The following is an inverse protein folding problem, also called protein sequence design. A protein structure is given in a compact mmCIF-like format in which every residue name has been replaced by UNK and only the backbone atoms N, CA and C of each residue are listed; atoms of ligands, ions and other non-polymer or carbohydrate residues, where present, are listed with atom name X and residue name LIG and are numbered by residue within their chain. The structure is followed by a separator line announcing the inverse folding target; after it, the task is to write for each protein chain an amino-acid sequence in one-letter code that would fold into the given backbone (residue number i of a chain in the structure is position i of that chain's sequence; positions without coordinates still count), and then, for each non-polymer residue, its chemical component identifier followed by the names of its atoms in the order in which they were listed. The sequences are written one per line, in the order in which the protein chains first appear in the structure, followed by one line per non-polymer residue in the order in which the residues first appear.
data_IF_553880452765
#
_entry.id   IF_553880452765
#
_cell.length_a   1.000
_cell.length_b   1.000
_cell.length_c   1.000
_cell.angle_alpha   90.00
_cell.angle_beta   90.00
_cell.angle_gamma   90.00
#
_symmetry.space_group_name_H-M   'P 1'
#
loop_
_entity.id
_entity.type
_entity.pdbx_description
1 polymer ?
#
# COMPACT_ATOMS: atom_id res chain seq x y z
N UNK A 1 5.60 -8.07 8.75
CA UNK A 1 4.08 -7.36 9.24
C UNK A 1 3.65 -8.05 10.40
N UNK A 2 4.75 -9.11 11.21
CA UNK A 2 4.33 -9.86 12.13
C UNK A 2 4.41 -8.89 13.49
N UNK A 3 5.34 -7.75 13.38
CA UNK A 3 5.38 -7.36 14.24
C UNK A 3 4.31 -6.09 14.41
N UNK A 4 3.47 -5.57 12.98
CA UNK A 4 2.11 -5.19 13.44
C UNK A 4 1.31 -5.85 13.79
N UNK A 5 1.18 -6.83 13.79
CA UNK A 5 -0.08 -8.03 14.22
C UNK A 5 0.19 -8.25 15.65
N UNK A 6 1.56 -8.23 16.40
CA UNK A 6 1.66 -8.20 17.17
C UNK A 6 1.21 -6.86 18.29
N UNK A 7 1.45 -5.55 17.55
CA UNK A 7 0.77 -4.31 18.28
C UNK A 7 -0.50 -3.77 17.88
N UNK A 8 -1.06 -4.60 17.09
CA UNK A 8 -2.45 -3.94 16.62
C UNK A 8 -2.22 -2.88 16.15
N UNK A 9 -1.25 -2.72 15.29
CA UNK A 9 -1.22 -1.29 14.54
C UNK A 9 -1.98 -1.78 12.74
N UNK A 10 -2.68 -0.57 12.89
CA UNK A 10 -3.04 -0.75 11.44
C UNK A 10 -2.01 -0.14 10.41
N UNK A 11 -1.49 0.42 10.59
CA UNK A 11 -0.06 1.20 9.59
C UNK A 11 1.17 0.86 10.22
N UNK A 12 2.06 1.01 9.05
CA UNK A 12 3.52 0.59 9.17
C UNK A 12 4.16 2.34 8.61
N UNK A 13 4.65 2.62 9.30
CA UNK A 13 5.67 3.48 8.80
C UNK A 13 7.38 3.15 9.32
N UNK A 14 8.07 2.70 7.83
CA UNK A 14 9.34 2.68 7.92
C UNK A 14 10.02 3.54 6.79
N UNK A 15 11.20 3.48 6.77
CA UNK A 15 12.27 4.69 6.23
C UNK A 15 13.73 4.48 6.53
N UNK A 16 14.56 5.31 5.56
CA UNK A 16 16.05 5.08 6.06
C UNK A 16 15.85 6.90 5.61
N UNK A 17 17.03 7.85 6.78
CA UNK A 17 17.36 8.93 6.61
C UNK A 17 18.79 8.51 5.97
N UNK A 18 19.03 9.46 5.16
CA UNK A 18 20.49 9.31 4.56
C UNK A 18 21.01 11.17 4.84
N UNK A 19 22.44 11.50 5.19
CA UNK A 19 22.53 12.81 5.49
C UNK A 19 24.23 12.94 4.93
N UNK A 20 24.21 14.08 3.95
CA UNK A 20 25.73 14.27 3.48
C UNK A 20 25.98 15.66 4.00
N UNK A 21 26.98 16.31 4.31
CA UNK A 21 27.60 17.54 4.15
C UNK A 21 28.48 17.82 3.59
N UNK A 22 28.87 18.78 3.15
CA UNK A 22 29.89 19.23 2.17
C UNK A 22 30.17 20.81 2.51
N UNK A 23 31.52 21.42 2.89
CA UNK A 23 32.38 22.75 3.31
C UNK A 23 32.33 22.91 1.93
N UNK A 24 31.81 24.14 1.56
CA UNK A 24 32.18 24.82 0.43
C UNK A 24 32.75 26.33 1.00
N UNK A 25 33.97 27.28 0.04
CA UNK A 25 33.93 28.85 0.34
C UNK A 25 32.81 29.68 -0.50
N UNK A 26 32.47 30.15 0.02
CA UNK A 26 31.40 31.21 -0.85
C UNK A 26 32.25 32.45 -1.65
N UNK A 27 32.66 32.29 -2.69
CA UNK A 27 33.17 33.22 -3.69
C UNK A 27 32.64 34.63 -3.48
N UNK A 28 33.26 35.31 -2.90
CA UNK A 28 32.78 36.79 -2.51
C UNK A 28 32.94 37.21 -0.86
N UNK A 29 32.66 35.94 -0.41
CA UNK A 29 32.50 36.44 0.88
C UNK A 29 33.77 36.28 2.63
N UNK A 30 34.71 35.21 1.66
CA UNK A 30 36.11 34.98 2.04
C UNK A 30 35.43 33.74 3.24
N UNK A 31 34.38 33.62 3.23
CA UNK A 31 33.81 32.85 4.47
C UNK A 31 33.16 31.34 4.08
N UNK A 32 33.80 30.06 5.24
CA UNK A 32 33.29 29.02 4.37
C UNK A 32 31.90 28.44 5.11
N UNK A 33 30.90 28.05 4.00
CA UNK A 33 29.49 28.12 3.78
C UNK A 33 29.09 26.02 4.39
N UNK A 34 28.77 25.70 4.70
CA UNK A 34 28.47 24.46 5.54
C UNK A 34 26.83 24.40 4.38
N UNK A 35 27.00 23.47 3.42
CA UNK A 35 25.75 22.92 2.80
C UNK A 35 25.41 21.10 3.69
N UNK A 36 24.21 20.88 3.53
CA UNK A 36 23.75 19.74 4.46
C UNK A 36 22.78 19.19 3.15
N UNK A 37 22.92 18.14 2.93
CA UNK A 37 21.58 17.39 2.44
C UNK A 37 21.27 16.04 2.81
N UNK A 38 19.93 16.15 3.03
CA UNK A 38 19.28 15.22 4.07
C UNK A 38 18.25 14.54 2.47
N UNK A 39 18.00 12.68 2.14
CA UNK A 39 17.47 12.39 1.45
C UNK A 39 16.92 10.97 2.37
N UNK A 40 15.41 11.55 3.35
CA UNK A 40 15.06 10.83 3.79
C UNK A 40 14.27 9.82 2.23
N UNK A 41 13.81 8.21 2.52
CA UNK A 41 13.17 7.26 2.19
C UNK A 41 11.93 7.18 3.31
N UNK A 42 10.68 7.46 2.59
CA UNK A 42 9.68 6.91 3.96
C UNK A 42 8.46 6.16 3.81
N UNK A 43 8.27 5.00 3.60
CA UNK A 43 7.30 4.46 2.95
C UNK A 43 5.81 4.33 4.01
N UNK A 44 5.03 4.36 3.70
CA UNK A 44 3.73 4.08 4.79
C UNK A 44 2.89 3.03 4.19
N UNK A 45 2.71 1.89 4.74
CA UNK A 45 2.31 0.71 4.68
C UNK A 45 1.18 0.33 5.36
N UNK A 46 -0.09 -0.04 5.03
CA UNK A 46 -1.08 -0.90 5.85
C UNK A 46 -0.68 -1.96 6.09
N UNK A 47 -1.00 -2.32 7.44
CA UNK A 47 -0.36 -3.14 8.25
C UNK A 47 -1.13 -4.62 7.93
N UNK A 48 -2.38 -5.01 7.19
CA UNK A 48 -2.69 -6.09 6.65
C UNK A 48 -2.48 -6.09 5.22
N UNK A 49 -2.40 -5.68 4.89
CA UNK A 49 -2.31 -6.12 2.91
C UNK A 49 -0.75 -5.53 2.74
N UNK A 50 0.37 -5.14 3.61
CA UNK A 50 1.30 -4.46 3.02
C UNK A 50 1.43 -3.61 1.72
N UNK A 51 0.31 -3.11 1.67
CA UNK A 51 0.39 -2.20 0.26
C UNK A 51 0.82 -0.57 0.71
N UNK A 52 1.98 0.03 -0.42
CA UNK A 52 2.13 1.33 0.15
C UNK A 52 0.80 2.34 -0.19
N UNK A 53 0.63 3.05 0.99
CA UNK A 53 -0.42 3.84 1.27
C UNK A 53 0.23 5.35 0.41
N UNK A 54 1.54 5.52 1.34
CA UNK A 54 2.11 6.89 0.87
C UNK A 54 3.89 6.43 0.58
N UNK A 55 4.22 7.42 -0.04
CA UNK A 55 5.66 7.22 -0.55
C UNK A 55 6.02 8.42 -0.46
N UNK A 56 7.63 9.12 0.24
CA UNK A 56 8.06 10.11 0.14
C UNK A 56 9.58 9.65 0.11
N UNK A 57 10.11 10.45 -1.19
CA UNK A 57 11.67 10.31 -1.41
C UNK A 57 11.84 11.83 -1.66
N UNK A 58 12.97 12.57 -1.41
CA UNK A 58 13.22 13.93 -1.63
C UNK A 58 14.45 14.28 -1.47
N UNK A 59 15.33 15.49 -2.34
CA UNK A 59 16.52 15.67 -1.71
C UNK A 59 16.35 17.02 -1.09
N UNK A 60 16.45 17.41 0.06
CA UNK A 60 16.16 18.35 1.03
C UNK A 60 17.62 19.40 0.96
N UNK A 61 17.67 20.21 0.76
CA UNK A 61 19.46 21.41 1.06
C UNK A 61 18.51 21.65 2.16
N UNK A 62 19.77 22.39 3.01
CA UNK A 62 19.99 23.20 4.00
C UNK A 62 21.50 23.93 3.55
N UNK A 63 21.46 25.31 3.93
CA UNK A 63 22.96 25.91 4.24
C UNK A 63 22.66 26.54 5.18
N UNK A 64 24.47 26.92 6.33
CA UNK A 64 24.77 27.27 7.49
C UNK A 64 26.04 28.15 6.98
N UNK A 65 26.35 29.35 7.58
CA UNK A 65 27.63 29.59 7.69
C UNK A 65 28.30 29.12 9.01
N UNK A 66 27.22 28.94 9.75
CA UNK A 66 27.97 28.74 11.83
C UNK A 66 28.44 27.31 11.64
N UNK A 67 28.01 26.00 11.32
CA UNK A 67 28.59 25.08 11.45
C UNK A 67 27.70 23.87 10.21
N UNK A 68 28.66 23.09 10.43
CA UNK A 68 27.95 21.24 9.82
C UNK A 68 26.38 21.17 10.71
N UNK A 69 27.00 20.82 11.88
CA UNK A 69 25.78 21.06 12.74
C UNK A 69 24.65 22.14 12.57
N UNK A 70 24.62 22.78 12.69
CA UNK A 70 23.21 24.04 11.97
C UNK A 70 22.97 23.60 10.54
N UNK A 71 23.22 23.32 9.82
CA UNK A 71 22.92 23.13 8.52
C UNK A 71 22.83 21.68 8.40
N UNK A 72 23.38 21.54 8.73
CA UNK A 72 22.33 19.70 9.13
C UNK A 72 21.17 19.58 9.90
N UNK A 73 20.83 19.84 10.76
CA UNK A 73 19.60 20.74 11.88
C UNK A 73 18.71 21.71 10.71
N UNK A 74 19.23 22.77 10.02
CA UNK A 74 18.10 23.47 9.77
C UNK A 74 17.69 22.13 8.48
N UNK A 75 18.73 21.58 7.68
CA UNK A 75 18.22 20.50 6.59
C UNK A 75 17.15 19.41 7.13
N UNK A 76 17.10 19.07 8.40
CA UNK A 76 16.26 17.83 9.24
C UNK A 76 15.15 18.10 9.42
N UNK A 77 15.14 19.80 9.93
CA UNK A 77 13.71 20.40 9.95
C UNK A 77 12.86 20.57 8.49
N UNK A 78 13.46 21.31 8.01
CA UNK A 78 12.73 21.44 6.56
C UNK A 78 11.91 20.16 6.03
N UNK A 79 13.50 18.79 6.21
CA UNK A 79 12.83 17.14 5.71
C UNK A 79 11.40 17.08 6.70
N UNK A 80 11.62 17.48 7.63
CA UNK A 80 10.44 17.09 8.75
C UNK A 80 8.98 17.80 8.46
N UNK A 81 9.38 18.77 8.09
CA UNK A 81 7.94 19.23 7.35
C UNK A 81 7.57 18.65 6.36
N UNK A 82 8.55 18.27 5.71
CA UNK A 82 7.55 17.84 3.77
C UNK A 82 7.69 16.66 4.63
N UNK A 83 7.89 15.87 4.71
CA UNK A 83 7.84 14.10 5.19
C UNK A 83 6.51 13.98 5.90
N UNK A 84 6.43 14.86 7.32
CA UNK A 84 5.00 14.89 7.93
C UNK A 84 3.92 14.98 6.74
N UNK A 85 3.91 15.61 5.75
CA UNK A 85 2.51 15.65 4.73
C UNK A 85 2.35 14.41 4.44
N UNK A 86 3.71 13.74 4.24
CA UNK A 86 3.53 11.93 3.11
C UNK A 86 2.78 11.53 4.79
N UNK A 87 3.22 11.14 5.60
CA UNK A 87 2.78 10.30 6.59
C UNK A 87 1.45 10.47 6.97
N UNK A 88 1.01 11.89 7.19
CA UNK A 88 -0.42 12.32 7.02
C UNK A 88 -1.61 11.89 5.94
N UNK A 89 -1.02 11.97 4.71
CA UNK A 89 -1.67 11.23 3.58
C UNK A 89 -1.72 9.98 3.92
N UNK A 90 -0.52 9.05 4.15
CA UNK A 90 -0.97 7.49 4.26
C UNK A 90 -1.80 7.36 5.26
N UNK A 91 -1.98 7.99 6.62
CA UNK A 91 -2.83 8.00 7.76
C UNK A 91 -4.04 8.15 6.93
N UNK A 92 -4.12 9.24 6.77
CA UNK A 92 -5.71 9.41 6.52
C UNK A 92 -6.62 8.51 5.22
N UNK A 93 -5.18 7.78 4.25
CA UNK A 93 -5.93 6.94 3.30
C UNK A 93 -6.02 5.67 4.00
N UNK A 94 -5.64 5.40 4.87
CA UNK A 94 -5.90 4.20 6.12
C UNK A 94 -6.99 4.24 6.72
N UNK A 95 -7.05 5.46 7.33
CA UNK A 95 -8.37 5.92 8.30
C UNK A 95 -9.72 5.90 7.37
N UNK A 96 -9.29 6.52 5.91
CA UNK A 96 -10.61 6.40 5.26
C UNK A 96 -11.38 5.21 4.14
N UNK A 97 -10.10 3.95 4.04
CA UNK A 97 -10.26 3.09 4.09
C UNK A 97 -11.03 2.10 4.90
N UNK A 98 -10.95 1.93 6.21
CA UNK A 98 -11.66 1.93 7.45
C UNK A 98 -12.86 2.57 7.72
N UNK A 99 -12.93 3.88 8.08
CA UNK A 99 -13.97 4.88 7.55
C UNK A 99 -15.21 4.80 6.63
N UNK A 100 -14.94 3.87 5.34
CA UNK A 100 -15.87 3.96 4.39
C UNK A 100 -15.85 2.55 4.29
N UNK A 101 -15.69 1.54 5.34
CA UNK A 101 -15.39 0.29 5.65
C UNK A 101 -15.02 -0.62 4.19
N UNK A 102 -14.73 0.21 3.09
CA UNK A 102 -13.98 -0.20 2.05
C UNK A 102 -12.73 -1.19 1.94
N UNK A 103 -12.33 -2.61 2.26
CA UNK A 103 -10.71 -3.44 2.16
C UNK A 103 -10.35 -3.57 1.41
N UNK A 104 -9.60 -3.88 1.00
CA UNK A 104 -8.67 -4.00 0.09
C UNK A 104 -8.93 -5.60 0.48
N UNK A 105 -9.34 -6.78 -0.67
CA UNK A 105 -9.04 -8.49 -0.41
C UNK A 105 -8.82 -9.07 -1.96
N UNK A 106 -7.26 -9.67 -1.40
CA UNK A 106 -7.08 -10.20 -2.65
C UNK A 106 -7.57 -11.97 -1.97
N UNK A 107 -8.30 -11.90 -3.97
CA UNK A 107 -9.03 -13.35 -4.49
C UNK A 107 -7.83 -14.02 -4.95
N UNK A 108 -7.59 -15.36 -4.80
CA UNK A 108 -6.70 -16.27 -5.76
C UNK A 108 -8.15 -17.10 -6.08
N UNK A 109 -7.54 -17.88 -7.62
CA UNK A 109 -8.74 -18.26 -8.45
C UNK A 109 -7.97 -19.38 -8.96
N UNK A 110 -8.32 -20.51 -8.47
CA UNK A 110 -7.60 -21.97 -8.79
C UNK A 110 -8.57 -22.58 -9.92
N UNK A 111 -8.34 -22.93 -11.16
CA UNK A 111 -9.61 -23.95 -12.03
C UNK A 111 -10.01 -23.16 -13.01
N UNK A 112 -9.80 -21.95 -13.17
CA UNK A 112 -10.21 -21.46 -14.40
C UNK A 112 -9.35 -22.01 -15.61
N UNK A 113 -10.32 -22.64 -16.53
CA UNK A 113 -9.93 -22.99 -17.66
C UNK A 113 -9.30 -22.59 -18.90
N UNK A 114 -9.72 -20.89 -19.25
CA UNK A 114 -9.40 -19.58 -20.40
C UNK A 114 -9.64 -18.25 -19.29
N UNK A 115 -9.14 -17.34 -20.68
CA UNK A 115 -8.98 -16.07 -20.54
C UNK A 115 -10.55 -16.07 -20.36
N UNK A 116 -11.30 -16.39 -21.19
CA UNK A 116 -13.10 -15.97 -21.14
C UNK A 116 -13.52 -16.46 -20.15
N UNK A 117 -13.45 -17.45 -19.13
CA UNK A 117 -13.74 -17.58 -18.01
C UNK A 117 -13.44 -16.66 -16.60
N UNK A 118 -12.11 -16.69 -16.72
CA UNK A 118 -11.63 -15.35 -15.71
C UNK A 118 -12.68 -13.63 -15.91
N UNK A 119 -12.63 -13.70 -17.43
CA UNK A 119 -12.99 -12.36 -18.02
C UNK A 119 -14.99 -12.00 -17.34
N UNK A 120 -15.43 -13.46 -17.42
CA UNK A 120 -16.87 -13.49 -16.67
C UNK A 120 -16.67 -13.34 -15.33
N UNK A 121 -15.44 -14.20 -14.49
CA UNK A 121 -15.96 -13.91 -12.95
C UNK A 121 -15.95 -12.73 -12.84
N UNK A 122 -14.85 -12.30 -13.19
CA UNK A 122 -14.84 -10.64 -12.83
C UNK A 122 -15.70 -9.87 -12.99
N UNK A 123 -16.41 -9.87 -14.26
CA UNK A 123 -17.12 -9.26 -14.62
C UNK A 123 -18.97 -9.86 -13.30
N UNK A 124 -18.94 -10.68 -12.96
CA UNK A 124 -19.76 -11.22 -12.18
C UNK A 124 -19.56 -10.98 -11.11
N UNK A 125 -18.36 -10.43 -10.51
CA UNK A 125 -17.71 -9.91 -9.00
C UNK A 125 -18.46 -8.71 -8.67
N UNK A 126 -17.82 -7.29 -10.06
CA UNK A 126 -18.12 -6.54 -10.14
C UNK A 126 -19.77 -6.23 -9.76
N UNK A 127 -20.47 -6.50 -10.80
CA UNK A 127 -21.84 -6.71 -11.05
C UNK A 127 -23.10 -7.12 -10.10
N UNK A 128 -22.20 -8.14 -9.20
CA UNK A 128 -23.88 -9.22 -9.20
C UNK A 128 -23.19 -10.00 -7.68
N UNK A 129 -22.04 -9.49 -7.02
CA UNK A 129 -21.36 -9.34 -5.43
C UNK A 129 -21.82 -8.49 -4.61
N UNK A 130 -22.70 -8.26 -3.93
CA UNK A 130 -23.06 -6.96 -3.27
C UNK A 130 -21.80 -6.55 -2.06
N UNK A 131 -21.45 -7.07 -1.50
CA UNK A 131 -20.10 -6.45 -1.18
C UNK A 131 -18.76 -6.41 -2.21
N UNK A 132 -18.68 -6.28 -3.20
CA UNK A 132 -17.90 -6.05 -3.85
C UNK A 132 -18.33 -4.52 -4.66
N UNK A 133 -17.29 -3.92 -4.13
CA UNK A 133 -17.55 -2.51 -5.28
C UNK A 133 -16.56 -2.21 -5.94
N UNK A 134 -15.45 -2.28 -6.17
CA UNK A 134 -14.80 -2.54 -7.67
C UNK A 134 -13.38 -3.91 -7.70
N UNK A 135 -12.60 -3.69 -8.52
CA UNK A 135 -11.94 -4.96 -8.66
C UNK A 135 -10.76 -4.10 -9.77
N UNK A 136 -9.35 -3.72 -8.65
CA UNK A 136 -8.80 -2.98 -8.72
C UNK A 136 -8.02 -3.13 -9.70
N UNK A 137 -7.34 -4.64 -9.60
CA UNK A 137 -6.54 -5.03 -10.82
C UNK A 137 -6.94 -6.84 -10.75
N UNK A 138 -6.43 -7.07 -11.91
CA UNK A 138 -6.48 -8.73 -11.94
C UNK A 138 -6.01 -9.24 -12.96
N UNK A 139 -4.84 -10.57 -13.01
CA UNK A 139 -4.16 -10.76 -13.27
C UNK A 139 -4.58 -12.45 -13.39
N UNK A 140 -4.42 -13.23 -15.10
CA UNK A 140 -4.88 -13.71 -15.56
C UNK A 140 -3.49 -15.24 -15.50
N UNK A 141 -3.30 -16.17 -14.82
CA UNK A 141 -2.40 -17.09 -14.53
C UNK A 141 -2.58 -18.28 -13.69
N UNK A 142 -2.08 -19.49 -13.83
CA UNK A 142 -2.17 -20.88 -12.84
C UNK A 142 -2.67 -20.50 -12.41
N UNK A 143 -2.54 -19.27 -10.89
CA UNK A 143 -3.41 -19.08 -10.17
C UNK A 143 -3.34 -17.68 -10.88
N UNK A 144 -5.02 -17.07 -10.73
CA UNK A 144 -5.29 -16.13 -10.92
C UNK A 144 -5.64 -15.12 -9.65
N UNK A 145 -5.16 -14.03 -9.70
CA UNK A 145 -5.13 -13.30 -8.29
C UNK A 145 -6.29 -11.65 -9.09
N UNK A 146 -7.21 -11.44 -7.92
CA UNK A 146 -7.68 -10.34 -8.20
C UNK A 146 -8.05 -9.47 -6.89
N UNK A 147 -7.72 -7.89 -7.03
CA UNK A 147 -7.75 -7.45 -5.94
C UNK A 147 -9.46 -6.67 -6.28
N UNK A 148 -9.97 -6.94 -5.08
CA UNK A 148 -10.99 -6.22 -4.42
C UNK A 148 -11.44 -5.31 -3.97
N UNK A 149 -12.12 -3.66 -3.97
CA UNK A 149 -12.56 -2.89 -3.17
C UNK A 149 -13.88 -3.79 -2.80
N UNK A 150 -13.90 -4.04 -1.26
CA UNK A 150 -15.09 -4.73 -0.22
C UNK A 150 -15.33 -3.84 0.54
N UNK A 151 -16.88 -3.80 0.55
CA UNK A 151 -17.43 -3.38 2.07
C UNK A 151 -17.83 -3.93 2.87
N UNK A 152 -17.65 -5.73 2.86
CA UNK A 152 -18.02 -6.45 4.09
C UNK A 152 -16.72 -7.00 4.11
N UNK A 153 -16.36 -7.69 5.72
CA UNK A 153 -15.58 -8.88 6.14
C UNK A 153 -15.49 -9.73 5.14
N UNK A 154 -14.41 -10.46 5.29
CA UNK A 154 -13.98 -11.90 3.91
C UNK A 154 -14.87 -12.66 3.91
N UNK A 155 -15.56 -13.15 5.55
CA UNK A 155 -16.02 -13.98 5.85
C UNK A 155 -17.51 -13.99 5.22
N UNK A 156 -17.84 -12.86 4.94
CA UNK A 156 -19.34 -12.39 4.21
C UNK A 156 -19.35 -12.34 2.67
N UNK A 157 -18.17 -11.95 2.00
CA UNK A 157 -17.77 -12.07 1.06
C UNK A 157 -17.75 -13.47 0.71
N UNK A 158 -16.95 -14.25 1.43
CA UNK A 158 -16.95 -15.56 0.70
C UNK A 158 -18.04 -16.60 1.21
N UNK A 159 -19.00 -16.45 1.73
CA UNK A 159 -20.57 -16.61 1.84
C UNK A 159 -21.19 -16.55 0.71
N UNK A 160 -20.82 -15.14 0.22
CA UNK A 160 -21.26 -14.53 -1.39
C UNK A 160 -21.06 -15.50 -2.36
N UNK A 161 -19.75 -15.67 -2.49
CA UNK A 161 -19.26 -16.72 -3.17
C UNK A 161 -19.50 -18.24 -3.68
N UNK A 162 -19.32 -18.42 -2.30
CA UNK A 162 -19.52 -20.17 -2.07
C UNK A 162 -20.56 -20.86 -2.61
N UNK A 163 -20.35 -21.84 -3.23
CA UNK A 163 -21.39 -22.23 -4.26
C UNK A 163 -21.84 -21.28 -5.28
N UNK A 164 -21.66 -20.36 -5.37
CA UNK A 164 -22.04 -19.04 -6.97
C UNK A 164 -21.40 -20.36 -8.06
N UNK A 165 -22.27 -20.56 -9.17
CA UNK A 165 -22.33 -20.65 -10.51
C UNK A 165 -21.80 -19.90 -11.86
N UNK A 166 -21.12 -20.12 -12.49
CA UNK A 166 -21.51 -19.37 -13.80
C UNK A 166 -21.10 -20.48 -14.80
N UNK A 167 -20.70 -18.80 -16.10
CA UNK A 167 -19.84 -19.90 -17.47
C UNK A 167 -18.47 -19.80 -16.98
N UNK A 168 -17.82 -19.78 -15.98
CA UNK A 168 -16.23 -20.91 -15.33
C UNK A 168 -16.81 -21.71 -14.85
N UNK A 169 -17.90 -21.94 -13.32
CA UNK A 169 -17.66 -23.69 -13.09
C UNK A 169 -18.73 -22.62 -12.25
N UNK A 170 -18.12 -24.20 -10.48
CA UNK A 170 -19.15 -23.47 -9.41
C UNK A 170 -17.35 -23.11 -8.77
N UNK A 171 -17.73 -22.41 -7.62
CA UNK A 171 -17.07 -21.69 -6.78
C UNK A 171 -16.72 -22.19 -5.47
N UNK A 172 -15.84 -23.15 -5.18
CA UNK A 172 -15.55 -23.58 -3.81
C UNK A 172 -14.39 -22.64 -2.94
N UNK A 173 -15.07 -21.90 -2.11
CA UNK A 173 -14.13 -21.11 -0.96
C UNK A 173 -13.32 -22.49 -0.44
N UNK A 174 -12.19 -21.98 -0.29
CA UNK A 174 -11.18 -23.13 -0.06
C UNK A 174 -10.11 -22.66 1.19
N UNK A 175 -9.79 -21.48 1.39
CA UNK A 175 -9.41 -20.68 2.86
C UNK A 175 -9.92 -19.42 2.60
N UNK A 176 -9.74 -18.90 3.91
CA UNK A 176 -9.94 -17.49 4.00
C UNK A 176 -9.06 -16.95 5.08
N UNK A 177 -8.77 -15.66 4.90
CA UNK A 177 -7.78 -14.66 5.48
C UNK A 177 -8.37 -13.50 5.91
N UNK A 178 -7.76 -12.69 6.89
CA UNK A 178 -8.06 -11.24 7.38
C UNK A 178 -8.59 -10.79 5.70
N UNK A 179 -7.33 -11.04 5.03
CA UNK A 179 -7.21 -9.89 3.84
C UNK A 179 -7.23 -10.51 2.31
N UNK A 180 -7.63 -12.15 2.73
CA UNK A 180 -7.21 -12.78 1.40
C UNK A 180 -8.17 -13.68 1.22
N UNK A 181 -8.83 -14.58 -0.07
CA UNK A 181 -9.75 -15.21 -0.43
C UNK A 181 -9.48 -16.52 -0.96
N UNK A 182 -8.48 -17.57 -1.07
CA UNK A 182 -8.87 -18.25 -2.34
C UNK A 182 -9.78 -19.39 -2.69
N UNK A 183 -9.81 -19.18 -3.72
CA UNK A 183 -11.23 -19.88 -4.26
C UNK A 183 -10.76 -20.93 -5.40
N UNK A 184 -11.50 -22.22 -5.75
CA UNK A 184 -11.22 -23.41 -6.66
C UNK A 184 -12.73 -23.52 -7.05
N UNK A 185 -12.20 -23.37 -8.80
CA UNK A 185 -13.31 -23.30 -9.65
C UNK A 185 -13.57 -24.87 -9.86
N UNK A 186 -14.80 -25.66 -9.70
CA UNK A 186 -14.83 -27.58 -10.08
C UNK A 186 -15.40 -26.72 -11.59
N UNK A 187 -15.42 -27.22 -12.77
CA UNK A 187 -15.66 -26.98 -14.21
C UNK A 187 -17.12 -27.94 -14.24
N UNK A 188 -17.82 -26.92 -14.64
CA UNK A 188 -19.32 -27.77 -14.94
C UNK A 188 -19.12 -29.27 -15.67
#
# INVERSE_FOLDING_TARGET
MEIANGVGADVVIYGTVTGTVSEGKAEGLGTTVFLAQVMPAITVTAADSSEALSEYAEVVTANSLASTDDAMRKAMELTRTKAISAVRSGFFEAWNKQATGVRSITLNVTGLKDYPAFTALRDVLRSSVPSVKDVSSAKFDKVSTMELAAVAPVETLAGELQDKTGKWGRINVTRTNNNSLDLSITPK
#
